data_IF_459464718338
#
_entry.id   IF_459464718338
#
_cell.length_a   1.000
_cell.length_b   1.000
_cell.length_c   1.000
_cell.angle_alpha   90.00
_cell.angle_beta   90.00
_cell.angle_gamma   90.00
#
_symmetry.space_group_name_H-M   'P 1'
#
loop_
_entity.id
_entity.type
_entity.pdbx_description
1 polymer ?
#
# COMPACT_ATOMS: atom_id res chain seq x y z
N UNK A 1 -7.28 5.43 10.99
CA UNK A 1 -8.14 3.89 11.98
C UNK A 1 -7.05 2.59 12.51
N UNK A 2 -7.34 2.60 13.31
CA UNK A 2 -6.87 1.39 14.47
C UNK A 2 -7.07 -0.05 13.56
N UNK A 3 -7.29 -0.30 12.54
CA UNK A 3 -7.86 -1.22 11.45
C UNK A 3 -6.54 -1.08 10.67
N UNK A 4 -6.04 0.03 9.99
CA UNK A 4 -5.22 0.60 8.97
C UNK A 4 -4.59 1.61 9.55
N UNK A 5 -3.41 0.93 10.55
CA UNK A 5 -2.02 2.10 11.30
C UNK A 5 -1.65 2.57 10.08
N UNK A 6 -0.87 1.85 8.56
CA UNK A 6 -0.26 2.10 7.96
C UNK A 6 -0.77 3.46 7.27
N UNK A 7 -2.25 3.64 7.41
CA UNK A 7 -2.61 4.33 5.98
C UNK A 7 -3.76 6.03 7.17
N UNK A 8 -2.84 6.53 7.39
CA UNK A 8 -3.58 7.32 8.88
C UNK A 8 -4.22 8.34 7.74
N UNK A 9 -5.01 9.62 7.89
CA UNK A 9 -5.56 10.40 7.48
C UNK A 9 -7.00 9.61 6.39
N UNK A 10 -7.18 8.47 6.20
CA UNK A 10 -8.37 7.97 5.94
C UNK A 10 -9.46 7.55 6.24
N UNK A 11 -10.64 7.98 6.64
CA UNK A 11 -11.73 7.38 7.54
C UNK A 11 -12.70 6.94 6.88
N UNK A 12 -13.10 5.62 6.96
CA UNK A 12 -14.14 5.25 5.69
C UNK A 12 -15.54 5.59 7.07
N UNK A 13 -16.67 5.42 6.82
CA UNK A 13 -17.83 5.62 7.03
C UNK A 13 -18.13 4.89 8.42
N UNK A 14 -19.02 4.98 9.05
CA UNK A 14 -19.70 3.81 10.11
C UNK A 14 -18.24 3.36 11.05
N UNK A 15 -16.99 3.31 10.58
CA UNK A 15 -15.79 2.67 11.14
C UNK A 15 -15.23 3.71 12.41
N UNK A 16 -14.74 2.87 13.34
CA UNK A 16 -14.29 3.88 14.57
C UNK A 16 -12.65 4.16 14.25
N UNK A 17 -12.36 5.98 14.12
CA UNK A 17 -11.43 6.32 14.57
C UNK A 17 -10.82 6.73 16.03
N UNK A 18 -9.05 7.02 15.77
CA UNK A 18 -9.14 7.55 17.30
C UNK A 18 -7.80 9.07 16.63
N UNK A 19 -8.11 10.12 17.27
CA UNK A 19 -7.42 11.38 17.36
C UNK A 19 -6.71 11.55 18.62
N UNK A 20 -5.55 12.09 19.08
CA UNK A 20 -4.98 12.46 20.25
C UNK A 20 -4.22 13.78 20.13
N UNK A 21 -4.42 14.48 21.16
CA UNK A 21 -4.31 16.05 20.95
C UNK A 21 -3.21 16.10 21.90
N UNK A 22 -2.80 16.85 22.16
CA UNK A 22 -1.50 17.22 23.27
C UNK A 22 -1.55 18.78 23.20
N UNK A 23 -1.26 19.21 24.66
CA UNK A 23 -1.10 20.61 25.11
C UNK A 23 0.12 20.67 25.03
N UNK A 24 1.40 21.24 24.23
CA UNK A 24 2.79 21.51 24.72
C UNK A 24 3.09 22.60 26.28
N UNK A 25 1.76 23.06 26.51
CA UNK A 25 2.73 23.87 27.65
C UNK A 25 2.07 22.83 28.85
N UNK A 26 3.10 22.73 29.64
CA UNK A 26 2.62 21.79 30.69
C UNK A 26 2.19 22.37 32.04
N UNK A 27 1.14 22.69 32.40
CA UNK A 27 0.58 23.39 33.59
C UNK A 27 0.26 22.35 34.58
N UNK A 28 -0.08 21.56 35.50
CA UNK A 28 -0.69 21.30 36.63
C UNK A 28 -1.96 22.07 36.92
N UNK A 29 -2.01 23.56 36.80
CA UNK A 29 -3.45 23.81 36.83
C UNK A 29 -4.46 23.39 35.78
N UNK A 30 -3.82 23.18 34.87
CA UNK A 30 -4.83 22.90 33.27
C UNK A 30 -5.08 21.18 33.84
N UNK A 31 -4.68 20.75 34.84
CA UNK A 31 -5.34 19.10 34.82
C UNK A 31 -6.46 19.15 35.24
N UNK A 32 -7.62 18.21 34.21
CA UNK A 32 -8.68 17.89 34.27
C UNK A 32 -9.42 19.35 34.17
N UNK A 33 -9.20 20.53 33.27
CA UNK A 33 -9.79 21.72 33.71
C UNK A 33 -10.37 22.37 31.89
N UNK A 34 -9.24 21.25 31.16
CA UNK A 34 -9.37 21.71 29.93
C UNK A 34 -10.45 20.37 28.95
N UNK A 35 -11.61 20.94 28.92
CA UNK A 35 -12.78 20.25 28.09
C UNK A 35 -12.15 20.99 26.38
N UNK A 36 -12.26 19.72 25.89
CA UNK A 36 -12.28 19.59 24.34
C UNK A 36 -13.50 19.54 23.83
N UNK A 37 -13.58 19.87 22.81
CA UNK A 37 -14.56 19.49 21.67
C UNK A 37 -13.86 19.19 20.75
N UNK A 38 -14.57 18.63 19.66
CA UNK A 38 -14.43 18.02 18.88
C UNK A 38 -15.95 18.10 17.06
N UNK A 39 -15.01 18.71 15.99
CA UNK A 39 -16.04 19.29 15.36
C UNK A 39 -15.75 18.61 13.88
N UNK A 40 -16.69 18.97 13.03
CA UNK A 40 -15.90 17.88 11.77
C UNK A 40 -16.63 19.02 10.71
N UNK A 41 -15.36 19.34 9.75
CA UNK A 41 -15.65 20.66 8.52
C UNK A 41 -16.49 22.24 8.95
N UNK A 42 -15.77 22.04 10.59
CA UNK A 42 -16.19 23.76 11.32
C UNK A 42 -15.40 24.56 9.78
N UNK A 43 -16.10 25.63 9.95
CA UNK A 43 -16.10 26.80 9.22
C UNK A 43 -14.94 26.75 7.60
N UNK A 44 -15.52 25.30 6.98
CA UNK A 44 -14.80 25.31 5.92
C UNK A 44 -15.63 25.49 4.57
N UNK A 45 -15.04 26.67 3.75
CA UNK A 45 -15.28 27.22 2.93
C UNK A 45 -15.93 26.38 1.40
N UNK A 46 -15.39 25.27 1.94
CA UNK A 46 -15.11 24.69 0.33
C UNK A 46 -16.97 23.48 0.27
N UNK A 47 -17.69 23.73 1.62
CA UNK A 47 -19.01 23.15 1.83
C UNK A 47 -20.14 24.39 1.44
N UNK A 48 -19.29 25.58 0.95
CA UNK A 48 -20.52 26.59 0.50
C UNK A 48 -19.85 26.92 -0.74
N UNK A 49 -18.76 26.59 -1.37
CA UNK A 49 -18.09 26.91 -2.89
C UNK A 49 -18.17 25.66 -3.35
N UNK A 50 -17.57 24.38 -3.39
CA UNK A 50 -17.78 23.43 -4.01
C UNK A 50 -18.84 22.48 -4.44
N UNK A 51 -19.65 23.07 -5.74
CA UNK A 51 -20.78 22.36 -5.88
C UNK A 51 -20.77 20.43 -5.66
N UNK A 52 -21.63 19.81 -4.54
CA UNK A 52 -21.94 18.17 -4.17
C UNK A 52 -21.03 17.88 -3.29
N UNK A 53 -20.05 18.63 -2.44
CA UNK A 53 -19.51 19.13 -1.41
C UNK A 53 -20.67 17.54 -0.03
N UNK A 54 -19.84 16.85 -0.06
CA UNK A 54 -20.33 15.90 1.01
C UNK A 54 -20.30 16.55 2.67
N UNK A 55 -21.32 16.39 3.36
CA UNK A 55 -21.32 16.53 4.80
C UNK A 55 -21.30 15.07 5.12
N UNK A 56 -20.56 15.29 6.45
CA UNK A 56 -20.65 14.49 7.60
C UNK A 56 -20.66 14.89 8.95
N UNK A 57 -21.77 13.96 9.57
CA UNK A 57 -22.15 13.83 11.39
C UNK A 57 -20.71 13.13 12.11
N UNK A 58 -20.06 13.61 12.64
CA UNK A 58 -19.27 13.19 14.05
C UNK A 58 -20.16 12.39 15.10
N UNK A 59 -20.34 11.15 15.15
CA UNK A 59 -21.46 10.42 16.31
C UNK A 59 -19.92 9.85 17.48
N UNK A 60 -20.19 9.50 18.34
CA UNK A 60 -19.51 8.98 19.45
C UNK A 60 -19.37 10.14 20.34
N UNK A 61 -18.72 10.00 21.54
CA UNK A 61 -18.43 11.22 22.54
C UNK A 61 -17.36 12.25 21.98
N UNK A 62 -17.97 13.15 21.68
CA UNK A 62 -17.56 14.39 20.89
C UNK A 62 -16.87 15.41 21.78
N UNK A 63 -17.06 15.33 23.17
CA UNK A 63 -15.91 16.18 24.20
C UNK A 63 -15.33 15.43 25.13
N UNK A 64 -14.07 15.69 25.63
CA UNK A 64 -13.31 14.67 26.65
C UNK A 64 -12.15 15.85 26.87
N UNK A 65 -12.28 16.06 28.38
CA UNK A 65 -11.46 16.38 29.51
C UNK A 65 -9.68 15.78 29.28
N UNK A 66 -8.90 17.12 28.95
CA UNK A 66 -8.03 16.84 28.44
C UNK A 66 -6.98 16.01 30.00
N UNK A 67 -6.47 15.06 30.42
CA UNK A 67 -5.86 14.99 31.43
C UNK A 67 -3.60 14.86 31.26
N UNK A 68 -3.38 14.28 32.04
CA UNK A 68 -1.89 13.90 32.60
C UNK A 68 -2.21 12.33 32.04
N UNK A 69 -1.18 12.38 31.31
CA UNK A 69 -0.53 10.71 31.15
C UNK A 69 0.37 10.41 31.89
N UNK A 70 0.33 9.33 33.11
CA UNK A 70 0.80 8.59 34.20
C UNK A 70 2.48 8.46 33.43
N UNK A 71 2.77 8.36 32.17
CA UNK A 71 4.07 7.71 31.42
C UNK A 71 4.44 8.65 30.95
N UNK A 72 4.10 10.16 30.71
CA UNK A 72 4.49 11.18 29.81
C UNK A 72 3.64 12.25 30.80
N UNK A 73 4.92 12.69 31.15
CA UNK A 73 4.50 14.32 32.05
C UNK A 73 3.78 15.96 30.68
N UNK A 74 2.50 15.36 29.85
CA UNK A 74 2.14 15.96 29.09
C UNK A 74 0.54 15.33 29.06
N UNK A 75 0.06 16.83 29.10
CA UNK A 75 -1.70 17.06 29.15
C UNK A 75 -2.26 16.36 27.60
N UNK A 76 -2.85 15.78 27.45
CA UNK A 76 -3.35 15.07 26.32
C UNK A 76 -4.73 14.71 26.51
N UNK A 77 -5.50 14.31 25.41
CA UNK A 77 -6.72 14.08 25.14
C UNK A 77 -7.17 13.23 24.25
N UNK A 78 -6.98 11.57 23.99
CA UNK A 78 -7.17 10.91 23.23
C UNK A 78 -8.82 10.36 23.01
N UNK A 79 -9.38 10.90 21.66
CA UNK A 79 -10.86 10.17 21.30
C UNK A 79 -10.20 9.30 20.61
N UNK A 80 -11.19 7.72 21.54
CA UNK A 80 -10.90 6.29 20.79
C UNK A 80 -12.33 6.01 20.21
N UNK A 81 -13.53 6.46 20.03
CA UNK A 81 -14.55 5.76 19.26
C UNK A 81 -15.31 6.85 18.65
N UNK A 82 -14.61 7.98 17.69
CA UNK A 82 -14.91 8.64 16.37
C UNK A 82 -15.46 8.16 15.90
N UNK A 83 -16.69 8.32 14.88
CA UNK A 83 -17.07 7.83 13.72
C UNK A 83 -18.05 9.01 12.86
N UNK A 84 -17.49 8.81 11.51
CA UNK A 84 -18.66 9.53 10.52
C UNK A 84 -19.97 8.84 10.18
N UNK A 85 -20.49 9.72 9.61
CA UNK A 85 -21.95 9.48 9.46
C UNK A 85 -22.55 10.47 8.01
N UNK A 86 -22.23 10.17 6.96
CA UNK A 86 -22.89 11.30 5.55
C UNK A 86 -24.44 11.96 6.16
N UNK A 87 -24.48 12.59 5.72
CA UNK A 87 -25.97 14.05 5.48
C UNK A 87 -26.07 13.34 4.22
N UNK A 88 -27.40 12.65 3.88
CA UNK A 88 -28.12 12.88 3.04
C UNK A 88 -28.45 13.86 2.59
N UNK A 89 -28.50 15.03 2.19
CA UNK A 89 -29.16 15.75 1.66
C UNK A 89 -30.43 15.81 -0.11
N UNK A 90 -31.46 16.19 -0.44
CA UNK A 90 -32.23 15.77 -1.21
C UNK A 90 -31.66 16.79 -2.03
N UNK A 91 -31.75 16.95 -3.18
CA UNK A 91 -31.40 17.43 -4.25
C UNK A 91 -29.79 17.60 -4.94
N UNK A 92 -28.91 16.55 -4.38
CA UNK A 92 -27.73 16.62 -5.08
C UNK A 92 -27.65 15.35 -6.19
N UNK A 93 -27.49 16.70 -7.45
CA UNK A 93 -26.68 16.15 -8.45
C UNK A 93 -25.22 15.30 -8.24
N UNK A 94 -25.40 14.12 -8.47
CA UNK A 94 -23.68 13.39 -8.39
C UNK A 94 -22.84 14.18 -9.21
N UNK A 95 -22.64 15.29 -9.55
CA UNK A 95 -21.56 15.63 -10.36
C UNK A 95 -21.19 16.77 -9.89
N UNK A 96 -20.09 16.39 -8.76
CA UNK A 96 -18.97 17.30 -8.41
C UNK A 96 -17.75 17.14 -9.21
N UNK A 97 -17.07 18.50 -9.43
CA UNK A 97 -15.99 18.25 -9.92
C UNK A 97 -14.68 17.46 -9.48
N UNK A 98 -14.88 17.14 -8.30
CA UNK A 98 -14.01 16.26 -7.36
C UNK A 98 -14.46 14.54 -7.44
N UNK A 99 -13.88 13.85 -7.42
CA UNK A 99 -14.57 12.53 -7.01
C UNK A 99 -13.95 12.64 -6.17
N UNK A 100 -15.04 11.30 -4.39
CA UNK A 100 -15.19 11.12 -3.73
C UNK A 100 -14.09 10.63 -2.96
N UNK A 101 -12.62 10.00 -3.23
CA UNK A 101 -10.77 9.86 -2.70
C UNK A 101 -10.91 11.25 -3.40
N UNK A 102 -10.67 12.58 -3.81
CA UNK A 102 -10.15 13.88 -3.94
C UNK A 102 -10.54 15.14 -2.89
N UNK A 103 -12.09 14.67 -2.69
CA UNK A 103 -12.42 15.77 -1.63
C UNK A 103 -11.93 15.35 -0.49
N UNK A 104 -11.26 16.04 0.01
CA UNK A 104 -10.69 16.81 1.44
C UNK A 104 -11.61 17.56 2.77
N UNK A 105 -11.39 16.86 3.77
CA UNK A 105 -12.01 17.09 5.29
C UNK A 105 -11.12 17.52 6.15
N UNK A 106 -11.64 18.07 7.29
CA UNK A 106 -10.54 18.31 8.23
C UNK A 106 -11.88 18.14 9.69
N UNK A 107 -10.62 17.04 10.66
CA UNK A 107 -11.08 17.30 12.06
C UNK A 107 -11.17 18.42 12.69
N UNK A 108 -11.94 19.49 13.64
CA UNK A 108 -11.45 20.77 14.29
C UNK A 108 -11.84 20.41 15.81
N UNK A 109 -10.50 20.47 17.08
CA UNK A 109 -10.67 20.55 17.84
C UNK A 109 -10.56 21.69 18.63
N UNK A 110 -11.57 22.43 19.65
CA UNK A 110 -11.65 23.57 20.42
C UNK A 110 -11.79 22.81 21.77
N UNK A 111 -10.80 24.08 22.17
CA UNK A 111 -11.00 23.96 23.88
C UNK A 111 -10.75 25.69 24.35
N UNK A 112 -11.60 25.98 25.41
CA UNK A 112 -11.20 27.07 26.42
C UNK A 112 -10.78 26.90 27.65
N UNK A 113 -9.17 28.21 27.62
CA UNK A 113 -8.20 28.34 28.41
C UNK A 113 -9.19 28.95 29.63
N UNK A 114 -9.41 29.01 30.80
CA UNK A 114 -10.08 30.03 31.98
C UNK A 114 -8.24 30.33 32.90
N UNK A 115 -7.81 31.63 32.53
CA UNK A 115 -6.90 32.13 33.26
C UNK A 115 -7.00 32.97 34.86
N UNK A 116 -6.34 32.75 35.76
CA UNK A 116 -7.14 33.55 36.61
C UNK A 116 -7.12 35.16 36.77
N UNK A 117 -5.92 35.41 35.85
CA UNK A 117 -5.76 36.86 35.78
C UNK A 117 -6.14 37.85 33.83
N UNK A 118 -6.52 36.72 33.50
CA UNK A 118 -6.68 37.12 31.71
C UNK A 118 -7.95 36.38 31.27
N UNK A 119 -8.95 36.94 30.33
CA UNK A 119 -10.05 36.48 29.99
C UNK A 119 -9.43 35.34 29.02
N UNK A 120 -10.96 35.00 28.73
CA UNK A 120 -11.37 33.51 28.27
C UNK A 120 -10.09 33.27 27.23
N UNK A 121 -8.91 32.45 26.62
CA UNK A 121 -8.29 32.17 25.88
C UNK A 121 -8.85 31.12 25.05
N UNK A 122 -9.60 31.07 23.85
CA UNK A 122 -9.63 29.97 23.04
C UNK A 122 -8.67 29.77 21.71
N UNK A 123 -8.51 28.22 22.22
CA UNK A 123 -7.97 27.02 21.17
C UNK A 123 -8.14 26.51 20.19
N UNK A 124 -8.03 26.61 19.52
CA UNK A 124 -8.25 26.05 18.16
C UNK A 124 -7.20 25.46 17.55
N UNK A 125 -7.16 24.28 16.83
CA UNK A 125 -6.39 23.34 16.32
C UNK A 125 -6.87 22.25 14.96
N UNK A 126 -6.34 22.06 13.91
CA UNK A 126 -7.10 21.54 12.79
C UNK A 126 -6.36 20.29 12.47
N UNK A 127 -7.14 19.08 12.21
CA UNK A 127 -6.26 18.21 11.47
C UNK A 127 -5.45 18.46 10.53
N UNK A 128 -4.49 17.52 9.71
CA UNK A 128 -4.04 17.65 8.14
C UNK A 128 -5.34 17.01 7.62
N UNK A 129 -5.97 17.41 6.36
CA UNK A 129 -6.84 17.49 5.49
C UNK A 129 -7.02 15.58 5.17
N UNK A 130 -8.09 15.00 5.60
CA UNK A 130 -8.47 13.71 5.68
C UNK A 130 -9.44 13.14 4.37
N UNK A 131 -9.32 12.48 3.84
CA UNK A 131 -10.50 11.96 2.89
C UNK A 131 -11.66 10.87 3.59
N UNK A 132 -12.82 11.08 3.40
CA UNK A 132 -13.64 9.90 4.12
C UNK A 132 -14.40 8.97 2.75
N UNK A 133 -14.19 7.88 2.72
CA UNK A 133 -14.48 6.86 2.15
C UNK A 133 -16.17 5.87 2.28
N UNK A 134 -15.99 5.57 1.97
CA UNK A 134 -17.77 4.79 1.87
C UNK A 134 -17.37 2.92 1.71
N UNK A 135 -16.49 2.93 0.74
CA UNK A 135 -15.89 1.13 1.23
C UNK A 135 -14.42 0.72 1.30
N UNK A 136 -14.08 -0.44 1.59
CA UNK A 136 -12.55 -0.04 1.58
C UNK A 136 -11.86 -0.51 -0.12
N UNK A 137 -12.64 -1.05 -0.84
CA UNK A 137 -12.14 -0.63 -2.42
C UNK A 137 -11.62 0.64 -3.00
N UNK A 138 -12.04 1.64 -1.65
CA UNK A 138 -11.95 3.41 -2.65
C UNK A 138 -10.38 3.58 -1.34
N UNK A 139 -9.74 2.34 -0.68
CA UNK A 139 -8.46 2.96 0.09
C UNK A 139 -7.42 3.06 -0.72
N UNK A 140 -7.46 2.30 -1.88
CA UNK A 140 -5.92 2.81 -2.54
C UNK A 140 -6.02 4.14 -2.88
N UNK A 141 -7.33 4.34 -3.62
CA UNK A 141 -6.95 5.85 -4.61
C UNK A 141 -7.08 7.07 -3.13
N UNK A 142 -7.99 6.49 -1.92
CA UNK A 142 -7.98 8.17 -1.19
C UNK A 142 -6.27 7.93 -0.77
N UNK A 143 -5.32 6.78 -0.25
CA UNK A 143 -3.80 7.24 0.20
C UNK A 143 -3.49 7.48 -0.93
N UNK A 144 -3.19 7.79 -2.56
CA UNK A 144 -3.31 8.19 -3.15
C UNK A 144 -3.07 10.02 -3.09
N UNK A 145 -4.33 10.24 -3.26
CA UNK A 145 -4.30 11.45 -2.30
C UNK A 145 -4.23 12.09 -1.01
N UNK A 146 -3.74 11.17 -0.28
CA UNK A 146 -3.42 11.77 1.12
C UNK A 146 -1.78 11.86 0.91
N UNK A 147 -1.03 11.06 0.11
CA UNK A 147 0.27 10.70 -0.21
C UNK A 147 0.83 12.64 -1.26
N UNK A 148 -0.26 12.54 -1.73
CA UNK A 148 0.08 13.72 -3.07
C UNK A 148 -0.37 14.55 -2.19
N UNK A 149 -1.41 14.86 -1.39
CA UNK A 149 -1.41 16.40 -0.50
C UNK A 149 -0.27 16.61 0.10
N UNK A 150 0.12 15.75 0.80
CA UNK A 150 1.59 15.68 2.01
C UNK A 150 2.90 16.05 1.67
N UNK A 151 2.77 15.70 0.08
CA UNK A 151 4.14 15.40 -0.66
C UNK A 151 4.54 16.68 -1.37
N UNK A 152 2.90 17.32 -1.44
CA UNK A 152 3.24 18.73 -2.35
C UNK A 152 2.96 19.88 -2.08
N UNK A 153 1.83 19.57 -0.71
CA UNK A 153 1.05 21.24 0.44
C UNK A 153 2.12 21.34 1.21
N UNK A 154 2.18 22.60 0.89
CA UNK A 154 2.95 23.37 2.19
C UNK A 154 2.02 24.28 3.35
N UNK A 155 1.27 24.22 2.73
CA UNK A 155 -0.23 24.51 3.32
C UNK A 155 -0.95 23.32 4.41
N UNK A 156 -1.82 23.72 5.43
CA UNK A 156 -1.78 22.51 6.83
C UNK A 156 -3.48 22.73 5.77
N UNK A 157 -4.30 23.29 5.71
CA UNK A 157 -5.65 23.69 5.27
C UNK A 157 -6.24 23.92 3.92
N UNK A 158 -5.64 23.50 3.07
CA UNK A 158 -5.60 23.65 1.41
C UNK A 158 -6.44 22.51 1.47
N UNK A 159 -8.27 22.84 1.18
CA UNK A 159 -9.13 21.10 1.04
C UNK A 159 -9.42 21.58 -0.42
N UNK A 160 -9.40 22.82 -0.99
CA UNK A 160 -9.26 22.63 -2.51
C UNK A 160 -7.98 22.37 -3.32
N UNK A 161 -7.14 21.62 -2.88
CA UNK A 161 -5.88 21.41 -3.51
C UNK A 161 -6.12 20.75 -4.68
N UNK A 162 -7.43 19.76 -4.85
CA UNK A 162 -7.50 18.66 -6.10
C UNK A 162 -7.99 19.66 -7.09
N UNK A 163 -8.65 20.93 -7.02
CA UNK A 163 -9.10 21.43 -8.16
C UNK A 163 -7.88 22.22 -9.41
N UNK A 164 -6.76 22.39 -8.45
CA UNK A 164 -5.58 22.93 -9.42
C UNK A 164 -5.00 21.85 -9.32
N UNK A 165 -4.32 20.30 -9.37
CA UNK A 165 -4.15 19.72 -9.59
C UNK A 165 -2.66 19.81 -9.53
N UNK A 166 -2.04 20.23 -8.30
CA UNK A 166 -0.21 20.26 -8.89
C UNK A 166 0.12 19.47 -9.41
N UNK A 167 1.56 19.36 -9.82
CA UNK A 167 2.31 18.53 -10.07
C UNK A 167 3.35 18.08 -9.50
N UNK A 168 4.13 17.06 -9.43
CA UNK A 168 5.12 16.62 -8.60
C UNK A 168 6.40 16.42 -9.49
N UNK A 169 7.55 16.52 -8.82
CA UNK A 169 8.98 15.95 -9.61
C UNK A 169 9.32 14.12 -9.04
N UNK A 170 10.00 13.63 -10.56
CA UNK A 170 10.46 12.74 -9.85
C UNK A 170 11.53 12.19 -8.24
N UNK A 171 11.88 13.26 -8.41
CA UNK A 171 12.50 13.22 -7.07
C UNK A 171 12.04 13.56 -5.55
N UNK A 172 11.07 13.45 -5.87
CA UNK A 172 9.57 13.78 -4.30
C UNK A 172 8.83 12.58 -4.82
N UNK A 173 8.68 12.06 -5.35
CA UNK A 173 7.79 10.79 -6.03
C UNK A 173 8.50 9.69 -5.81
N UNK A 174 9.57 9.20 -6.15
CA UNK A 174 10.44 8.38 -5.82
C UNK A 174 10.66 7.93 -4.29
N UNK A 175 10.95 9.01 -3.47
CA UNK A 175 11.32 8.39 -2.12
C UNK A 175 10.06 8.41 -1.26
N UNK A 176 8.56 9.47 -1.80
CA UNK A 176 7.57 8.71 -1.30
C UNK A 176 6.99 7.23 -1.67
N UNK A 177 7.63 7.02 -2.59
CA UNK A 177 7.34 5.49 -3.09
C UNK A 177 8.27 4.72 -2.22
N UNK A 178 9.16 4.73 -1.98
CA UNK A 178 10.37 3.84 -1.51
C UNK A 178 9.54 3.88 0.15
N UNK A 179 9.02 4.99 0.60
CA UNK A 179 8.57 5.12 1.86
C UNK A 179 7.38 3.73 1.55
N UNK A 180 6.59 3.88 0.85
CA UNK A 180 5.50 2.59 0.88
C UNK A 180 5.81 1.35 1.33
N UNK A 181 6.93 1.05 0.41
CA UNK A 181 7.70 -0.29 0.22
C UNK A 181 8.36 -0.63 1.70
N UNK A 182 9.15 0.48 2.50
CA UNK A 182 9.42 -0.03 3.92
C UNK A 182 8.63 0.25 5.14
N UNK A 183 7.39 0.94 4.51
CA UNK A 183 6.65 1.20 5.92
C UNK A 183 5.49 -0.40 6.13
N UNK A 184 5.50 -1.45 4.66
CA UNK A 184 4.77 -2.51 4.65
C UNK A 184 5.73 -3.47 5.29
N UNK A 185 6.86 -3.34 4.39
CA UNK A 185 8.06 -4.41 4.50
C UNK A 185 9.84 -3.92 5.17
N UNK A 186 10.49 -4.39 5.20
CA UNK A 186 11.75 -4.45 6.18
C UNK A 186 13.05 -3.40 5.38
N UNK A 187 12.48 -3.35 3.86
CA UNK A 187 13.34 -2.36 2.88
C UNK A 187 11.84 -1.63 1.68
N UNK A 188 12.63 -0.16 1.48
CA UNK A 188 12.32 -0.02 0.23
C UNK A 188 13.17 -0.39 -1.40
N UNK A 189 12.69 0.33 -1.74
CA UNK A 189 13.42 0.33 -3.92
C UNK A 189 14.53 0.91 -3.36
N UNK A 190 15.13 -0.21 -4.09
CA UNK A 190 16.40 0.32 -4.68
C UNK A 190 16.82 1.44 -5.75
N UNK A 191 17.84 1.83 -6.54
CA UNK A 191 18.08 3.01 -7.68
C UNK A 191 17.50 1.98 -8.76
N UNK A 192 17.72 0.66 -9.19
CA UNK A 192 17.50 0.14 -10.40
C UNK A 192 15.86 -0.10 -10.73
N UNK A 193 15.42 -0.45 -9.15
CA UNK A 193 13.72 -0.33 -9.40
C UNK A 193 12.98 0.70 -9.33
N UNK A 194 13.52 2.24 -8.95
CA UNK A 194 13.26 3.19 -9.18
C UNK A 194 13.29 3.62 -10.77
N UNK A 195 14.72 3.91 -10.90
CA UNK A 195 14.96 3.63 -12.45
C UNK A 195 13.58 3.60 -13.57
N UNK A 196 13.16 1.94 -13.02
CA UNK A 196 12.28 1.21 -14.23
C UNK A 196 11.26 1.89 -14.18
N UNK A 197 10.69 2.28 -12.77
CA UNK A 197 8.76 2.93 -12.59
C UNK A 197 9.66 4.38 -12.74
N UNK A 198 10.58 5.23 -13.37
CA UNK A 198 10.44 6.40 -13.27
C UNK A 198 10.24 6.09 -14.87
N UNK A 199 11.15 5.27 -16.19
CA UNK A 199 10.55 5.00 -17.20
C UNK A 199 9.47 4.56 -17.09
N UNK A 200 8.77 4.17 -16.77
CA UNK A 200 6.93 3.34 -17.38
C UNK A 200 6.07 4.69 -16.35
N UNK A 201 6.63 5.60 -15.62
CA UNK A 201 5.59 6.83 -15.45
C UNK A 201 5.76 8.12 -16.52
N UNK A 202 7.21 8.12 -17.13
CA UNK A 202 7.91 9.25 -17.52
C UNK A 202 8.29 9.33 -19.15
N UNK A 203 7.90 7.73 -19.58
CA UNK A 203 7.97 7.08 -20.91
C UNK A 203 9.85 7.77 -21.50
N UNK A 204 10.66 7.96 -20.52
CA UNK A 204 11.84 8.01 -21.29
C UNK A 204 12.23 9.55 -20.65
N UNK A 205 11.63 10.39 -20.35
CA UNK A 205 11.60 11.58 -19.86
C UNK A 205 12.33 12.00 -19.28
N UNK A 206 13.37 13.34 -18.72
CA UNK A 206 14.47 13.82 -18.12
C UNK A 206 13.89 13.66 -16.37
N UNK A 207 14.96 13.88 -15.82
CA UNK A 207 14.39 13.83 -14.19
C UNK A 207 13.63 15.10 -13.82
N UNK A 208 13.90 16.53 -14.71
CA UNK A 208 12.91 17.56 -14.01
C UNK A 208 11.27 17.26 -15.19
N UNK A 209 11.09 16.52 -15.27
CA UNK A 209 9.93 15.81 -15.51
C UNK A 209 8.34 15.83 -14.77
N UNK A 210 7.87 17.38 -14.92
CA UNK A 210 6.55 17.38 -13.92
C UNK A 210 5.68 15.90 -14.48
N UNK A 211 5.16 15.24 -12.99
CA UNK A 211 4.20 14.19 -13.12
C UNK A 211 3.03 14.73 -13.04
N UNK A 212 2.12 14.75 -13.59
CA UNK A 212 0.98 14.59 -13.60
C UNK A 212 0.00 13.99 -12.25
N UNK A 213 -0.54 13.85 -11.36
CA UNK A 213 -1.62 13.51 -10.84
C UNK A 213 -2.81 12.59 -11.59
N UNK A 214 -2.80 12.92 -12.81
CA UNK A 214 -3.53 12.02 -14.03
C UNK A 214 -2.47 11.11 -14.07
N UNK A 215 -1.77 11.27 -14.29
CA UNK A 215 -0.28 10.07 -14.39
C UNK A 215 -0.31 8.82 -13.64
N UNK A 216 -0.20 9.57 -12.28
CA UNK A 216 -0.13 9.08 -11.02
C UNK A 216 -1.49 7.96 -10.77
N UNK A 217 -2.53 8.65 -10.81
CA UNK A 217 -3.83 7.99 -10.13
C UNK A 217 -5.45 7.82 -10.97
N UNK A 218 -5.16 8.26 -12.31
CA UNK A 218 -6.00 8.24 -12.75
C UNK A 218 -5.85 7.26 -14.41
N UNK A 219 -6.65 6.25 -14.26
CA UNK A 219 -6.66 5.14 -15.28
C UNK A 219 -6.16 6.10 -16.51
N UNK A 220 -4.90 5.42 -17.01
CA UNK A 220 -4.34 5.69 -18.32
C UNK A 220 -4.89 4.73 -19.47
N UNK A 221 -4.16 4.44 -20.85
CA UNK A 221 -4.93 3.62 -21.51
C UNK A 221 -5.02 2.13 -21.28
N UNK A 222 -4.05 1.77 -20.45
CA UNK A 222 -3.91 0.40 -19.69
C UNK A 222 -4.94 -0.37 -19.27
N UNK A 223 -6.18 0.49 -18.98
CA UNK A 223 -7.29 0.11 -17.81
C UNK A 223 -7.34 0.27 -16.36
N UNK A 224 -5.83 0.54 -15.69
CA UNK A 224 -6.16 1.02 -14.37
C UNK A 224 -5.02 2.13 -14.09
N UNK A 225 -4.52 2.34 -13.08
CA UNK A 225 -3.43 3.53 -12.55
C UNK A 225 -2.43 3.09 -12.22
N UNK A 226 -1.37 3.66 -12.60
CA UNK A 226 -0.11 3.61 -11.92
C UNK A 226 -0.19 3.23 -10.77
N UNK A 227 -0.34 4.08 -10.07
CA UNK A 227 -0.57 4.08 -7.92
C UNK A 227 -1.32 2.66 -8.23
N UNK A 228 -2.50 2.12 -8.42
CA UNK A 228 -3.51 0.88 -7.99
C UNK A 228 -2.92 -0.29 -8.43
N UNK A 229 -1.83 0.16 -9.55
CA UNK A 229 -0.49 -1.47 -9.47
C UNK A 229 0.51 -1.28 -8.69
N UNK A 230 0.72 -0.35 -8.50
CA UNK A 230 2.17 -0.12 -7.21
C UNK A 230 0.88 -0.94 -5.83
N UNK A 231 0.17 -0.54 -5.59
CA UNK A 231 -0.62 -0.81 -4.36
C UNK A 231 -0.83 -2.46 -4.74
N UNK A 232 -1.28 -2.65 -5.65
CA UNK A 232 -1.38 -4.08 -5.99
C UNK A 232 -0.36 -5.18 -5.85
N UNK A 233 0.50 -4.61 -5.76
CA UNK A 233 1.84 -5.28 -5.95
C UNK A 233 2.26 -4.91 -4.00
N UNK A 234 2.16 -4.15 -3.47
CA UNK A 234 2.23 -4.31 -2.14
C UNK A 234 1.38 -4.68 -1.44
N UNK A 235 0.07 -5.20 -1.94
CA UNK A 235 -0.72 -6.03 -1.44
C UNK A 235 -0.02 -7.54 -1.53
N UNK A 236 0.36 -7.70 -2.51
CA UNK A 236 1.02 -9.65 -2.99
C UNK A 236 1.83 -9.67 -1.67
N UNK A 237 2.88 -8.20 -2.00
CA UNK A 237 3.87 -8.67 -1.47
C UNK A 237 3.73 -9.20 0.60
N UNK A 238 2.65 -7.64 1.17
CA UNK A 238 2.25 -7.80 2.31
C UNK A 238 2.09 -9.34 3.02
N UNK A 239 0.93 -9.75 1.51
CA UNK A 239 0.29 -11.05 1.87
C UNK A 239 0.74 -12.59 1.81
N UNK A 240 1.74 -12.75 0.59
CA UNK A 240 2.38 -13.87 0.34
C UNK A 240 3.84 -13.87 -0.31
N UNK A 241 4.62 -12.61 -0.45
CA UNK A 241 6.12 -12.71 -0.69
C UNK A 241 6.67 -11.88 0.98
N UNK A 242 6.29 -11.78 1.20
CA UNK A 242 7.04 -10.61 2.34
C UNK A 242 8.25 -10.81 2.75
N UNK A 243 8.73 -12.30 3.59
CA UNK A 243 9.82 -12.83 3.80
C UNK A 243 10.52 -12.94 2.17
N UNK A 244 10.41 -13.40 1.31
CA UNK A 244 10.97 -13.04 -0.02
C UNK A 244 11.63 -11.65 -0.53
N UNK A 245 10.69 -10.51 -0.27
CA UNK A 245 11.10 -9.67 -0.86
C UNK A 245 12.14 -9.06 0.60
N UNK A 246 12.23 -9.24 1.72
CA UNK A 246 12.90 -8.77 2.43
C UNK A 246 14.02 -8.96 2.29
N UNK A 247 14.46 -10.33 2.26
CA UNK A 247 15.64 -10.80 2.01
C UNK A 247 16.18 -10.56 0.54
N UNK A 248 15.55 -9.79 0.11
CA UNK A 248 16.33 -9.16 -1.47
C UNK A 248 16.30 -10.36 -2.53
N UNK A 249 15.15 -11.03 -2.49
CA UNK A 249 14.97 -12.25 -3.44
C UNK A 249 14.39 -12.52 -4.82
N UNK A 250 13.66 -10.72 -4.43
CA UNK A 250 12.67 -10.48 -5.37
C UNK A 250 13.71 -9.15 -6.46
N UNK A 251 13.85 -8.92 -7.14
CA UNK A 251 14.02 -8.03 -8.53
C UNK A 251 12.96 -6.58 -8.79
N UNK A 252 12.00 -7.61 -8.52
CA UNK A 252 10.57 -6.95 -8.57
C UNK A 252 10.18 -6.26 -10.29
N UNK A 253 10.75 -4.82 -9.75
CA UNK A 253 10.60 -3.68 -11.24
C UNK A 253 11.94 -3.81 -12.30
N UNK A 254 11.46 -4.91 -12.74
CA UNK A 254 12.56 -4.78 -14.37
C UNK A 254 11.94 -5.05 -15.56
N UNK A 255 11.83 -4.30 -16.70
CA UNK A 255 11.56 -4.19 -17.87
C UNK A 255 11.63 -5.03 -18.47
N UNK A 256 11.56 -5.76 -19.54
CA UNK A 256 11.75 -6.88 -20.47
C UNK A 256 12.89 -6.78 -21.28
N UNK A 257 13.14 -5.46 -21.55
CA UNK A 257 14.58 -5.43 -22.51
C UNK A 257 15.93 -6.06 -21.53
N UNK A 258 15.67 -5.11 -20.10
CA UNK A 258 16.68 -5.48 -18.88
C UNK A 258 17.07 -6.54 -18.65
N UNK A 259 15.47 -7.47 -18.26
CA UNK A 259 15.48 -8.67 -18.02
C UNK A 259 16.18 -9.51 -19.29
N UNK A 260 16.20 -9.90 -20.47
CA UNK A 260 16.54 -10.28 -21.32
C UNK A 260 18.37 -9.82 -21.19
N UNK A 261 18.80 -8.93 -21.01
CA UNK A 261 20.22 -8.14 -21.31
C UNK A 261 20.83 -8.99 -19.93
N UNK A 262 20.05 -9.16 -18.87
CA UNK A 262 20.72 -9.35 -17.60
C UNK A 262 20.81 -11.15 -17.59
N UNK A 263 19.81 -12.27 -18.21
CA UNK A 263 19.78 -12.88 -18.61
C UNK A 263 20.86 -13.73 -19.42
N UNK A 264 21.27 -13.20 -20.92
CA UNK A 264 22.10 -13.21 -21.86
C UNK A 264 23.26 -14.15 -21.55
N UNK A 265 24.33 -13.42 -21.06
CA UNK A 265 25.48 -14.23 -20.09
C UNK A 265 25.82 -14.83 -19.12
N UNK A 266 23.94 -15.31 -18.69
CA UNK A 266 24.09 -16.31 -17.71
C UNK A 266 24.13 -17.46 -18.03
N UNK A 267 24.61 -18.68 -17.06
CA UNK A 267 24.25 -20.18 -17.13
C UNK A 267 22.81 -20.86 -17.25
N UNK A 268 22.91 -21.35 -18.15
CA UNK A 268 21.50 -22.00 -17.84
C UNK A 268 20.72 -22.35 -16.64
N UNK A 269 19.56 -22.12 -16.72
CA UNK A 269 18.93 -22.46 -15.68
C UNK A 269 19.00 -21.37 -14.73
N UNK A 270 19.45 -19.96 -14.62
CA UNK A 270 19.76 -18.91 -13.99
C UNK A 270 18.14 -18.30 -14.30
N UNK A 271 17.37 -17.56 -12.91
CA UNK A 271 16.29 -16.88 -13.32
C UNK A 271 15.86 -15.97 -12.43
N UNK A 272 15.34 -15.01 -12.68
CA UNK A 272 15.16 -13.78 -11.88
C UNK A 272 13.70 -13.58 -11.45
N UNK A 273 12.88 -13.08 -10.24
CA UNK A 273 11.76 -12.87 -10.38
C UNK A 273 10.89 -11.19 -10.36
N UNK A 274 10.21 -11.64 -11.01
CA UNK A 274 9.33 -9.68 -11.79
C UNK A 274 8.58 -9.45 -11.02
N UNK A 275 7.64 -8.29 -11.16
CA UNK A 275 6.43 -8.05 -11.00
C UNK A 275 5.86 -7.67 -12.55
N UNK A 276 4.37 -8.73 -12.61
CA UNK A 276 3.62 -8.63 -14.18
C UNK A 276 3.42 -6.66 -14.06
N UNK A 277 3.70 -5.99 -14.93
CA UNK A 277 3.47 -5.03 -15.71
C UNK A 277 1.74 -4.81 -16.01
N UNK A 278 1.96 -5.96 -16.37
CA UNK A 278 0.09 -5.46 -17.58
C UNK A 278 -1.30 -5.89 -16.38
N UNK A 279 -0.85 -6.71 -14.75
CA UNK A 279 -1.97 -7.36 -14.11
C UNK A 279 -2.09 -6.14 -12.94
N UNK A 280 -3.74 -5.50 -12.98
CA UNK A 280 -3.82 -4.23 -12.14
C UNK A 280 -3.80 -5.13 -10.68
N UNK A 281 -3.94 -5.95 -10.30
CA UNK A 281 -4.16 -6.49 -8.95
C UNK A 281 -2.72 -6.92 -8.21
N UNK A 282 -1.99 -6.75 -9.40
CA UNK A 282 -0.51 -7.22 -8.68
C UNK A 282 -0.21 -8.85 -9.17
N UNK A 283 0.96 -9.07 -9.81
CA UNK A 283 1.16 -10.47 -9.94
C UNK A 283 2.51 -10.61 -10.11
N UNK A 284 3.12 -11.83 -9.72
CA UNK A 284 4.49 -12.10 -9.56
C UNK A 284 4.66 -13.17 -10.96
N UNK A 285 6.01 -12.58 -11.71
CA UNK A 285 6.22 -14.00 -12.60
C UNK A 285 7.89 -14.07 -12.70
N UNK A 286 8.15 -15.47 -13.22
CA UNK A 286 9.68 -15.29 -13.05
C UNK A 286 10.09 -15.89 -14.87
N UNK A 287 11.39 -15.12 -15.00
CA UNK A 287 11.89 -15.53 -16.04
C UNK A 287 13.40 -16.11 -16.19
N UNK A 288 13.58 -17.57 -17.03
CA UNK A 288 14.80 -18.34 -16.75
C UNK A 288 15.53 -17.89 -18.08
N UNK A 289 16.72 -18.25 -18.47
CA UNK A 289 17.40 -18.26 -19.64
C UNK A 289 17.42 -19.98 -20.05
N UNK A 290 17.79 -20.10 -21.18
CA UNK A 290 17.76 -21.66 -21.89
C UNK A 290 19.17 -21.42 -22.84
N UNK A 291 19.88 -22.05 -23.10
CA UNK A 291 20.61 -22.43 -23.96
C UNK A 291 20.95 -23.47 -24.64
N UNK A 292 20.51 -22.53 -26.18
CA UNK A 292 20.25 -24.07 -27.18
C UNK A 292 21.57 -24.35 -28.23
N UNK A 293 21.44 -25.66 -28.51
CA UNK A 293 23.37 -25.36 -29.42
C UNK A 293 22.88 -25.36 -30.55
N UNK A 294 21.55 -24.55 -31.46
CA UNK A 294 21.55 -24.25 -32.36
C UNK A 294 20.59 -22.56 -32.59
N UNK A 295 19.74 -21.81 -31.42
CA UNK A 295 19.73 -20.65 -31.16
C UNK A 295 20.10 -19.81 -30.58
N UNK A 296 20.87 -20.21 -29.43
CA UNK A 296 22.00 -19.36 -28.55
C UNK A 296 20.80 -19.55 -27.29
N UNK A 297 20.84 -18.18 -26.46
CA UNK A 297 20.52 -17.87 -25.26
C UNK A 297 18.99 -17.70 -25.75
N UNK A 298 17.87 -18.22 -24.83
CA UNK A 298 16.58 -18.02 -24.98
C UNK A 298 16.19 -17.96 -23.90
N UNK A 299 15.14 -16.67 -23.95
CA UNK A 299 14.96 -16.32 -22.71
C UNK A 299 13.03 -16.73 -22.74
N UNK A 300 13.04 -17.33 -21.65
CA UNK A 300 11.25 -17.77 -21.56
C UNK A 300 10.94 -17.26 -19.92
N UNK A 301 9.80 -16.54 -20.37
CA UNK A 301 8.78 -16.03 -18.90
C UNK A 301 7.60 -17.28 -18.66
N UNK A 302 7.05 -17.11 -17.88
CA UNK A 302 5.92 -18.07 -17.14
C UNK A 302 4.69 -16.84 -17.05
N UNK A 303 3.69 -17.30 -17.43
CA UNK A 303 2.63 -16.37 -17.21
C UNK A 303 1.93 -16.05 -15.94
N UNK A 304 1.84 -14.67 -15.71
CA UNK A 304 2.19 -14.30 -13.76
C UNK A 304 1.14 -14.52 -13.31
N UNK A 305 1.66 -15.33 -12.17
CA UNK A 305 0.74 -15.87 -10.57
C UNK A 305 -0.21 -14.75 -10.04
N UNK A 306 -1.05 -14.38 -9.87
CA UNK A 306 -1.79 -13.93 -9.08
C UNK A 306 -1.90 -14.10 -7.71
N UNK A 307 -3.09 -12.97 -6.63
CA UNK A 307 -3.25 -13.63 -5.73
C UNK A 307 -4.13 -15.19 -5.56
N UNK A 308 -4.89 -15.24 -6.79
CA UNK A 308 -5.56 -16.55 -6.47
C UNK A 308 -4.51 -18.08 -6.49
N UNK A 309 -3.68 -17.98 -7.41
CA UNK A 309 -2.77 -18.98 -7.26
C UNK A 309 -1.86 -18.75 -6.52
N UNK A 310 -1.12 -17.68 -5.69
CA UNK A 310 -0.41 -17.60 -4.49
C UNK A 310 -0.99 -17.81 -3.53
N UNK A 311 -2.55 -18.38 -2.97
CA UNK A 311 -3.22 -18.54 -1.61
C UNK A 311 -3.28 -19.87 -2.10
N UNK A 312 -3.31 -20.36 -2.91
CA UNK A 312 -3.51 -22.09 -3.47
C UNK A 312 -1.93 -22.44 -2.95
N UNK A 313 -0.76 -21.84 -3.82
CA UNK A 313 0.66 -22.40 -3.26
C UNK A 313 1.54 -21.33 -2.74
N UNK A 314 1.84 -22.02 -1.85
CA UNK A 314 2.86 -20.77 -1.73
C UNK A 314 3.65 -20.52 -2.77
N UNK A 315 4.37 -19.28 -3.04
CA UNK A 315 5.47 -18.74 -4.41
C UNK A 315 7.14 -19.97 -4.01
N UNK A 316 7.59 -20.26 -3.38
CA UNK A 316 8.48 -20.99 -3.18
C UNK A 316 8.25 -22.27 -3.80
N UNK A 317 7.07 -22.82 -3.30
CA UNK A 317 6.72 -24.13 -3.35
C UNK A 317 6.53 -24.52 -4.76
N UNK A 318 5.89 -23.23 -5.59
CA UNK A 318 5.65 -23.70 -6.94
C UNK A 318 6.69 -23.13 -7.76
N UNK A 319 7.92 -22.52 -7.33
CA UNK A 319 9.64 -22.40 -7.77
C UNK A 319 10.16 -23.92 -7.56
N UNK A 320 10.17 -24.06 -6.51
CA UNK A 320 10.56 -25.60 -6.53
C UNK A 320 9.55 -27.36 -7.17
N UNK A 321 8.59 -27.10 -7.20
CA UNK A 321 7.67 -28.15 -8.07
C UNK A 321 7.47 -27.81 -9.53
N UNK A 322 7.73 -26.44 -9.74
CA UNK A 322 7.73 -25.67 -11.59
C UNK A 322 8.98 -27.01 -12.47
N UNK A 323 7.87 -27.83 -13.38
CA UNK A 323 8.28 -28.40 -14.33
C UNK A 323 7.75 -27.92 -15.76
N UNK A 324 8.86 -28.11 -16.40
CA UNK A 324 8.21 -27.86 -18.05
C UNK A 324 8.68 -28.80 -18.78
N UNK A 325 7.83 -29.47 -19.72
CA UNK A 325 7.62 -30.64 -20.65
C UNK A 325 8.73 -30.57 -21.56
N UNK A 326 9.45 -31.31 -22.02
CA UNK A 326 10.09 -31.35 -23.35
C UNK A 326 9.56 -32.49 -24.06
N UNK A 327 9.98 -32.18 -25.39
CA UNK A 327 9.56 -33.00 -26.65
C UNK A 327 9.44 -34.63 -26.15
N UNK A 328 10.65 -34.66 -24.97
CA UNK A 328 11.10 -36.38 -24.69
C UNK A 328 9.42 -36.97 -23.67
N UNK A 329 8.88 -36.10 -23.26
CA UNK A 329 7.37 -36.16 -22.31
C UNK A 329 8.34 -36.66 -20.54
N UNK A 330 9.71 -35.83 -20.68
CA UNK A 330 10.48 -35.90 -19.52
C UNK A 330 10.17 -34.88 -18.72
N UNK A 331 9.69 -34.45 -17.61
CA UNK A 331 9.45 -33.33 -17.03
C UNK A 331 10.82 -32.70 -16.22
N UNK A 332 10.99 -31.83 -16.41
CA UNK A 332 12.32 -31.16 -15.88
C UNK A 332 12.07 -29.56 -15.32
N UNK A 333 13.25 -29.48 -13.97
CA UNK A 333 12.86 -28.26 -13.57
C UNK A 333 13.91 -27.44 -13.93
N UNK A 334 13.92 -26.18 -15.29
CA UNK A 334 14.56 -25.20 -15.25
C UNK A 334 15.12 -24.53 -14.65
N UNK A 335 14.54 -24.05 -13.36
CA UNK A 335 14.89 -23.09 -12.56
C UNK A 335 15.80 -23.86 -11.44
N UNK A 336 17.32 -23.45 -11.77
CA UNK A 336 18.07 -23.97 -10.96
C UNK A 336 19.30 -22.65 -9.80
N UNK A 337 19.49 -21.48 -10.94
CA UNK A 337 20.12 -20.60 -10.26
C UNK A 337 19.35 -19.15 -9.90
N UNK A 338 19.25 -19.03 -8.45
CA UNK A 338 18.77 -17.39 -8.46
C UNK A 338 19.74 -16.45 -8.73
N UNK A 339 19.55 -15.67 -9.70
CA UNK A 339 20.04 -14.44 -10.16
C UNK A 339 20.93 -13.61 -9.01
N UNK A 340 22.22 -13.61 -9.20
CA UNK A 340 22.93 -13.37 -10.65
C UNK A 340 23.62 -15.31 -10.27
N UNK A 341 24.05 -15.85 -9.47
CA UNK A 341 24.91 -17.07 -9.22
C UNK A 341 24.22 -17.88 -7.76
N UNK A 342 23.20 -17.62 -7.38
CA UNK A 342 22.61 -18.02 -6.05
C UNK A 342 21.82 -19.43 -6.35
N UNK A 343 22.41 -20.69 -5.35
CA UNK A 343 20.98 -22.27 -5.84
C UNK A 343 20.22 -21.86 -5.67
N UNK A 344 18.74 -22.40 -6.26
CA UNK A 344 17.82 -22.35 -6.05
C UNK A 344 17.34 -22.64 -4.61
N UNK A 345 17.69 -24.21 -3.94
CA UNK A 345 17.50 -24.26 -2.77
C UNK A 345 18.19 -23.73 -1.65
N UNK A 346 19.50 -22.88 -2.02
CA UNK A 346 20.20 -22.27 -0.95
C UNK A 346 18.70 -20.92 -0.36
N UNK A 347 18.49 -20.38 -1.39
CA UNK A 347 17.89 -19.10 -1.46
C UNK A 347 16.43 -19.25 -0.72
N UNK A 348 15.56 -20.42 -1.36
CA UNK A 348 14.29 -20.30 -0.66
C UNK A 348 13.71 -22.17 -0.44
N UNK A 349 15.63 -22.19 0.03
CA UNK A 349 14.87 -23.65 1.10
C UNK A 349 14.47 -23.58 2.32
N UNK A 350 14.75 -22.51 3.03
CA UNK A 350 13.91 -22.23 4.05
C UNK A 350 12.64 -22.06 4.06
N UNK A 351 12.08 -21.71 3.05
CA UNK A 351 10.18 -21.06 2.86
C UNK A 351 9.90 -22.45 2.19
N UNK A 352 10.29 -23.60 1.69
CA UNK A 352 9.40 -24.58 1.43
C UNK A 352 8.57 -25.22 2.52
N UNK A 353 7.19 -25.20 1.74
CA UNK A 353 6.53 -26.16 2.79
C UNK A 353 7.15 -27.50 3.45
N UNK A 354 6.97 -27.72 4.49
CA UNK A 354 7.66 -28.75 4.93
C UNK A 354 6.55 -29.80 4.86
N UNK A 355 6.70 -31.26 4.49
CA UNK A 355 5.81 -31.48 4.65
C UNK A 355 5.34 -32.29 5.71
N UNK A 356 3.47 -32.50 5.81
CA UNK A 356 3.18 -32.61 7.07
C UNK A 356 3.39 -33.77 7.64
N UNK A 357 4.57 -33.75 8.82
CA UNK A 357 5.40 -35.02 9.39
C UNK A 357 4.09 -35.62 9.90
N UNK A 358 3.45 -36.99 9.68
CA UNK A 358 2.32 -37.25 10.18
C UNK A 358 2.27 -37.19 11.49
N UNK A 359 1.07 -36.78 12.59
CA UNK A 359 1.36 -36.93 13.75
C UNK A 359 1.56 -38.66 14.23
N UNK A 360 1.97 -38.01 15.41
CA UNK A 360 3.12 -40.26 16.12
C UNK A 360 1.51 -40.80 16.14
N UNK A 361 1.57 -41.84 15.34
CA UNK A 361 0.65 -43.13 15.00
C UNK A 361 0.01 -43.12 16.90
N UNK A 362 -0.96 -43.02 17.55
CA UNK A 362 -1.52 -43.69 18.01
C UNK A 362 -2.28 -44.69 17.74
N UNK A 363 -1.26 -45.96 18.11
CA UNK A 363 -1.97 -47.48 17.69
C UNK A 363 -3.73 -47.48 18.58
N UNK A 364 -4.44 -47.30 17.11
CA UNK A 364 -5.67 -48.06 17.10
C UNK A 364 -6.69 -47.38 15.59
N UNK A 365 -6.77 -48.04 14.94
CA UNK A 365 -8.23 -48.03 14.09
C UNK A 365 -8.51 -46.90 13.19
N UNK A 366 -8.09 -47.66 11.89
CA UNK A 366 -8.62 -46.70 10.56
C UNK A 366 -7.78 -46.17 9.57
N UNK A 367 -7.24 -46.94 8.91
CA UNK A 367 -5.87 -46.63 7.62
C UNK A 367 -7.10 -45.72 6.74
N UNK A 368 -7.21 -43.98 6.63
CA UNK A 368 -7.49 -43.25 5.68
C UNK A 368 -6.22 -43.59 4.77
N UNK A 369 -6.88 -44.29 3.66
CA UNK A 369 -6.72 -44.50 2.73
C UNK A 369 -6.03 -43.35 1.63
N UNK A 370 -6.09 -42.06 1.80
CA UNK A 370 -5.88 -40.74 0.63
C UNK A 370 -4.77 -40.63 0.65
N UNK A 371 -4.05 -40.95 -0.93
CA UNK A 371 -2.61 -40.58 -1.47
C UNK A 371 -2.78 -38.89 -1.48
N UNK A 372 -1.96 -38.12 -0.44
CA UNK A 372 -1.38 -37.13 -1.03
C UNK A 372 -0.63 -36.45 -1.94
N UNK A 373 -1.70 -35.20 -2.53
CA UNK A 373 -1.95 -34.62 -3.83
C UNK A 373 -1.42 -33.30 -3.60
N UNK A 374 -0.06 -32.89 -4.33
CA UNK A 374 0.48 -31.80 -4.44
C UNK A 374 0.10 -31.07 -6.01
N UNK A 375 -0.33 -30.03 -5.55
CA UNK A 375 -0.61 -29.28 -7.02
C UNK A 375 1.30 -28.76 -7.45
N UNK A 376 1.34 -29.12 -8.90
CA UNK A 376 2.64 -29.03 -9.49
C UNK A 376 2.53 -28.39 -10.78
N UNK A 377 2.61 -26.85 -10.83
CA UNK A 377 2.78 -25.89 -12.08
C UNK A 377 3.32 -26.52 -13.16
N UNK A 378 2.65 -26.88 -14.27
CA UNK A 378 3.15 -27.44 -15.69
C UNK A 378 3.27 -26.46 -16.57
N UNK A 379 4.21 -26.06 -17.35
CA UNK A 379 4.16 -25.53 -18.63
C UNK A 379 4.31 -26.75 -19.73
N UNK A 380 3.47 -26.84 -20.74
CA UNK A 380 3.06 -27.54 -21.89
C UNK A 380 3.59 -27.28 -23.35
#
# INVERSE_FOLDING_TARGET
MPTHPQRPLIIKTGVQFTAKLRLLIVLPEFNCHLKVKVSFDKDVTECRTVKGFRRFNLLGTNTKIMNMEDSNTSLSAEFRHLQLKELKMSGRTNEGPLIVTEELHCVCFETQLSLPEHSMIDLEVTSLPIVVISALTQLPSAWASVLWYNMLSHEPKNLSFFLNLPTATWGQLSEVLSWQFSSITKRGLNSDQLSMLADKLMAGGNPDTQILWTKFCKTGDKGFSFWHWIEGILDIIKKHLLNLWNDGFIIGFLNKEREKAMLKDKTQGTFLLRFSESIRDGAITFTWVEHTLLDGPKVHSVEPYTKKELTAIPFPDMLRNYRVMTTDNVPFNPLLYLYPNIPKDQAFGRYYSKPVEGKPMDAKGHSSGYLETLIIPVTV
#
